data_IF_321914171473
#
_entry.id   IF_321914171473
#
_cell.length_a   1.000
_cell.length_b   1.000
_cell.length_c   1.000
_cell.angle_alpha   90.00
_cell.angle_beta   90.00
_cell.angle_gamma   90.00
#
_symmetry.space_group_name_H-M   'P 1'
#
loop_
_entity.id
_entity.type
_entity.pdbx_description
1 polymer ?
#
# COMPACT_ATOMS: atom_id res chain seq x y z
N UNK A 1 -2.57 3.70 4.10
CA UNK A 1 -2.95 2.52 2.72
C UNK A 1 -1.98 1.05 2.97
N UNK A 2 -2.64 0.15 2.46
CA UNK A 2 -2.03 -0.95 2.26
C UNK A 2 -1.07 -1.71 1.16
N UNK A 3 -0.22 -2.02 1.35
CA UNK A 3 0.65 -2.36 0.34
C UNK A 3 0.43 -3.89 0.63
N UNK A 4 -0.43 -4.87 0.85
CA UNK A 4 -0.59 -5.61 0.99
C UNK A 4 -1.95 -6.29 0.50
N UNK A 5 -2.64 -7.46 -0.03
CA UNK A 5 -3.93 -7.48 -0.24
C UNK A 5 -4.27 -9.06 1.14
N UNK A 6 -5.37 -9.12 1.60
CA UNK A 6 -6.22 -9.98 2.12
C UNK A 6 -6.92 -11.10 1.35
N UNK A 7 -6.50 -12.14 1.66
CA UNK A 7 -6.78 -13.65 0.56
C UNK A 7 -8.36 -13.99 1.67
N UNK A 8 -8.95 -14.51 0.45
CA UNK A 8 -10.35 -14.82 1.06
C UNK A 8 -10.89 -15.86 0.08
N UNK A 9 -10.62 -17.48 0.30
CA UNK A 9 -10.92 -18.68 -0.59
C UNK A 9 -11.85 -19.13 -0.33
N UNK A 10 -12.56 -20.31 -1.29
CA UNK A 10 -13.85 -20.38 -1.75
C UNK A 10 -14.85 -19.86 -1.73
N UNK A 11 -14.71 -18.45 -2.04
CA UNK A 11 -16.35 -17.46 -2.18
C UNK A 11 -16.48 -16.87 -3.35
N UNK A 12 -17.14 -16.69 -3.48
CA UNK A 12 -17.76 -16.15 -4.75
C UNK A 12 -17.90 -14.20 -5.24
N UNK A 13 -17.29 -14.07 -3.94
CA UNK A 13 -17.10 -12.69 -3.99
C UNK A 13 -17.21 -11.94 -2.77
N UNK A 14 -17.06 -10.59 -3.12
CA UNK A 14 -17.03 -9.50 -1.69
C UNK A 14 -18.20 -9.61 -0.82
N UNK A 15 -18.97 -9.93 0.31
CA UNK A 15 -20.03 -9.74 1.04
C UNK A 15 -21.00 -11.00 1.00
N UNK A 16 -19.80 -12.77 0.15
CA UNK A 16 -20.14 -13.57 0.83
C UNK A 16 -19.24 -14.48 1.60
N UNK A 17 -20.13 -15.52 1.97
CA UNK A 17 -19.08 -16.92 2.69
C UNK A 17 -18.03 -16.85 2.20
N UNK A 18 -16.67 -17.36 3.20
CA UNK A 18 -15.90 -17.87 2.09
C UNK A 18 -14.92 -18.89 3.54
N UNK A 19 -14.11 -19.49 3.02
CA UNK A 19 -13.60 -20.84 3.64
C UNK A 19 -11.48 -20.59 3.44
N UNK A 20 -11.68 -19.99 5.06
CA UNK A 20 -10.33 -19.41 5.04
C UNK A 20 -9.32 -18.81 4.25
N UNK A 21 -8.50 -18.98 3.80
CA UNK A 21 -7.44 -18.14 3.08
C UNK A 21 -6.29 -19.23 1.49
N UNK A 22 -6.82 -19.97 1.44
CA UNK A 22 -6.35 -21.16 0.54
C UNK A 22 -4.71 -21.83 1.04
N UNK A 23 -4.68 -21.10 2.10
CA UNK A 23 -3.10 -21.60 2.54
C UNK A 23 -2.20 -21.14 1.88
N UNK A 24 -2.29 -20.35 1.15
CA UNK A 24 -1.75 -19.30 0.46
C UNK A 24 -1.47 -17.80 1.33
N UNK A 25 0.11 -17.23 0.77
CA UNK A 25 0.71 -16.02 1.09
C UNK A 25 2.01 -15.75 1.00
N UNK A 26 2.71 -14.67 0.88
CA UNK A 26 3.97 -14.42 0.12
C UNK A 26 4.83 -14.34 1.79
N UNK A 27 4.40 -13.75 3.00
CA UNK A 27 5.58 -14.38 3.75
C UNK A 27 4.47 -14.68 5.26
N UNK A 28 3.32 -14.35 5.30
CA UNK A 28 2.08 -14.84 6.04
C UNK A 28 0.98 -15.26 5.35
N UNK A 29 0.23 -16.94 5.72
CA UNK A 29 -0.33 -17.22 5.15
C UNK A 29 -2.04 -16.06 5.46
N UNK A 30 -2.81 -15.91 4.54
CA UNK A 30 -3.82 -14.71 4.03
C UNK A 30 -3.51 -13.50 3.36
N UNK A 31 -1.94 -13.42 3.08
CA UNK A 31 -1.94 -12.17 2.80
C UNK A 31 -0.84 -12.28 1.71
N UNK A 32 -1.31 -11.20 0.45
CA UNK A 32 0.05 -11.24 -0.57
C UNK A 32 0.55 -9.30 -0.67
N UNK A 33 1.65 -9.23 -1.00
CA UNK A 33 2.45 -8.25 -1.56
C UNK A 33 1.22 -7.45 -2.42
N UNK A 34 1.59 -6.72 -2.45
CA UNK A 34 0.64 -5.58 -3.22
C UNK A 34 1.54 -5.65 -4.72
N UNK A 35 3.10 -5.71 -4.70
CA UNK A 35 3.84 -6.27 -6.18
C UNK A 35 3.64 -7.47 -6.86
N UNK A 36 3.08 -8.20 -5.91
CA UNK A 36 2.72 -9.72 -6.16
C UNK A 36 0.86 -9.61 -7.05
N UNK A 37 0.44 -8.97 -7.08
CA UNK A 37 -1.10 -8.39 -7.55
C UNK A 37 -1.42 -7.75 -9.09
N UNK A 38 -2.73 -7.81 -9.67
CA UNK A 38 -3.07 -9.04 -9.33
C UNK A 38 -1.93 -10.45 -9.48
N UNK A 39 -2.87 -11.59 -9.41
CA UNK A 39 -2.31 -12.97 -9.33
C UNK A 39 -2.39 -13.19 -11.06
N UNK A 40 -1.68 -14.06 -11.82
CA UNK A 40 -1.87 -14.87 -13.56
C UNK A 40 -3.23 -15.13 -13.15
N UNK A 41 -4.14 -14.76 -14.33
CA UNK A 41 -5.64 -15.25 -14.64
C UNK A 41 -6.56 -14.92 -13.43
N UNK A 42 -6.24 -13.79 -12.58
CA UNK A 42 -7.39 -13.34 -11.53
C UNK A 42 -7.79 -11.47 -12.20
N UNK A 43 -9.07 -11.80 -12.32
CA UNK A 43 -9.57 -9.91 -12.45
C UNK A 43 -9.53 -9.10 -12.11
N UNK A 44 -9.06 -8.13 -12.23
CA UNK A 44 -9.22 -6.98 -11.26
C UNK A 44 -10.29 -6.50 -10.99
N UNK A 45 -11.04 -5.99 -10.49
CA UNK A 45 -12.36 -4.89 -10.26
C UNK A 45 -11.87 -4.18 -9.14
N UNK A 46 -12.87 -2.88 -9.55
CA UNK A 46 -13.25 -1.86 -8.57
C UNK A 46 -14.19 -1.26 -8.40
N UNK A 47 -14.63 -1.07 -7.12
CA UNK A 47 -16.11 -1.22 -6.73
C UNK A 47 -15.81 0.98 -6.47
N UNK A 48 -16.36 1.43 -7.50
CA UNK A 48 -16.25 3.10 -7.15
C UNK A 48 -16.73 3.89 -6.53
N UNK A 49 -18.56 3.43 -6.33
CA UNK A 49 -18.94 3.82 -4.82
C UNK A 49 -18.32 3.85 -3.30
N UNK A 50 -17.38 2.29 -3.60
CA UNK A 50 -17.20 2.10 -1.64
C UNK A 50 -15.43 2.46 -2.44
N UNK A 51 -14.98 2.32 -2.72
CA UNK A 51 -13.49 2.88 -3.07
C UNK A 51 -12.90 1.83 -3.02
N UNK A 52 -13.20 0.45 -3.12
CA UNK A 52 -12.80 -0.67 -2.55
C UNK A 52 -12.27 -1.69 -4.43
N UNK A 53 -11.01 -2.01 -4.11
CA UNK A 53 -10.54 -2.91 -5.16
C UNK A 53 -10.19 -4.23 -4.82
N UNK A 54 -10.59 -5.29 -5.88
CA UNK A 54 -10.07 -6.69 -5.38
C UNK A 54 -9.88 -7.34 -6.90
N UNK A 55 -8.92 -8.44 -6.79
CA UNK A 55 -8.88 -9.40 -7.90
C UNK A 55 -9.23 -10.83 -7.44
N UNK A 56 -10.28 -11.47 -8.55
CA UNK A 56 -10.89 -13.12 -8.37
C UNK A 56 -10.27 -13.90 -9.22
N UNK A 57 -9.55 -14.70 -9.08
CA UNK A 57 -9.36 -16.01 -9.74
C UNK A 57 -10.70 -17.08 -9.65
N UNK A 58 -11.59 -17.07 -10.66
CA UNK A 58 -12.77 -17.96 -10.90
C UNK A 58 -12.48 -19.08 -10.96
N UNK A 59 -11.45 -19.75 -11.35
CA UNK A 59 -10.85 -21.29 -11.17
C UNK A 59 -10.87 -21.70 -9.47
N UNK A 60 -10.14 -20.71 -8.82
CA UNK A 60 -10.11 -21.45 -7.39
C UNK A 60 -10.63 -20.88 -6.40
N UNK A 61 -11.35 -20.12 -6.80
CA UNK A 61 -12.51 -19.50 -5.97
C UNK A 61 -11.75 -18.11 -4.88
N UNK A 62 -10.66 -17.80 -5.52
CA UNK A 62 -9.90 -16.66 -4.55
C UNK A 62 -10.03 -15.54 -4.82
N UNK A 63 -10.72 -14.50 -4.01
CA UNK A 63 -10.39 -13.17 -4.28
C UNK A 63 -9.37 -12.72 -3.20
N UNK A 64 -8.33 -11.54 -3.48
CA UNK A 64 -7.81 -10.42 -2.41
C UNK A 64 -8.57 -9.19 -2.86
N UNK A 65 -8.37 -9.02 -1.53
CA UNK A 65 -8.93 -7.27 -1.49
C UNK A 65 -7.43 -6.57 -1.46
N UNK A 66 -7.24 -5.62 -2.20
CA UNK A 66 -5.76 -4.94 -1.91
C UNK A 66 -6.28 -3.00 -2.95
N UNK A 67 -5.55 -2.33 -2.50
CA UNK A 67 -5.80 -1.06 -3.48
C UNK A 67 -4.78 -0.92 -4.64
N UNK A 68 -5.38 -0.05 -5.45
CA UNK A 68 -5.07 0.22 -6.63
C UNK A 68 -4.38 1.39 -6.93
N UNK A 69 -3.88 1.84 -8.21
CA UNK A 69 -3.58 3.10 -8.29
C UNK A 69 -4.46 4.11 -8.19
N UNK A 70 -6.39 3.41 -8.80
CA UNK A 70 -7.15 4.02 -8.88
C UNK A 70 -7.53 4.54 -7.32
N UNK A 71 -8.07 3.71 -6.27
CA UNK A 71 -8.04 3.53 -4.85
C UNK A 71 -7.50 4.88 -4.28
N UNK A 72 -6.24 4.28 -4.42
CA UNK A 72 -5.07 5.14 -4.04
C UNK A 72 -4.89 6.46 -4.64
N UNK A 73 -5.63 6.89 -5.27
CA UNK A 73 -5.55 7.84 -6.10
C UNK A 73 -7.17 8.82 -5.34
N UNK A 74 -8.20 8.36 -5.46
CA UNK A 74 -9.17 8.88 -4.92
C UNK A 74 -9.17 8.69 -3.22
N UNK A 75 -8.44 7.95 -2.60
CA UNK A 75 -8.26 8.06 -1.34
C UNK A 75 -7.15 9.46 -1.43
N UNK A 76 -6.36 9.50 -1.80
CA UNK A 76 -5.30 10.99 -2.43
C UNK A 76 -6.07 12.12 -1.76
N UNK A 77 -7.78 12.14 -2.67
CA UNK A 77 -8.44 13.22 -3.04
C UNK A 77 -9.23 13.63 -1.56
N UNK A 78 -9.58 12.21 -1.21
CA UNK A 78 -9.72 12.11 0.40
C UNK A 78 -9.07 12.91 1.29
N UNK A 79 -7.86 12.60 1.01
CA UNK A 79 -6.84 13.00 2.46
C UNK A 79 -6.69 14.41 2.36
N UNK A 80 -6.74 15.00 1.22
CA UNK A 80 -6.90 16.57 0.21
C UNK A 80 -8.15 17.77 0.87
N UNK A 81 -9.38 17.15 0.36
CA UNK A 81 -11.34 17.23 1.16
C UNK A 81 -10.70 17.21 2.27
N UNK A 82 -10.62 16.20 2.98
CA UNK A 82 -10.60 16.21 4.53
C UNK A 82 -9.81 17.36 5.49
N UNK A 83 -8.53 17.27 4.78
CA UNK A 83 -7.01 18.19 5.54
C UNK A 83 -6.56 17.31 6.30
N UNK A 84 -6.45 15.66 5.98
CA UNK A 84 -5.76 15.08 7.04
C UNK A 84 -4.08 15.04 7.06
N UNK A 85 -3.57 14.84 7.85
CA UNK A 85 -2.19 15.33 7.86
C UNK A 85 -1.13 14.51 6.80
N UNK A 86 -1.63 13.40 5.90
CA UNK A 86 -0.59 13.13 4.70
C UNK A 86 -1.14 11.30 4.65
N UNK A 87 -0.52 10.90 4.13
CA UNK A 87 -0.63 8.90 4.00
C UNK A 87 0.49 8.66 4.96
N UNK A 88 0.09 7.56 4.81
CA UNK A 88 1.17 6.31 5.44
C UNK A 88 0.87 4.62 4.99
N UNK A 89 1.61 3.83 5.13
CA UNK A 89 1.59 2.89 4.34
C UNK A 89 2.27 1.77 5.68
N UNK A 90 1.62 0.96 4.62
CA UNK A 90 2.07 -0.60 5.56
C UNK A 90 2.33 -1.71 4.55
N UNK A 91 3.49 -2.27 4.34
CA UNK A 91 4.61 -1.92 4.75
C UNK A 91 5.66 -1.75 3.21
N UNK A 92 6.60 -0.62 3.07
CA UNK A 92 7.59 -0.19 2.39
C UNK A 92 8.03 -1.02 1.20
N UNK A 93 8.10 -2.74 1.70
CA UNK A 93 8.25 -3.86 0.75
C UNK A 93 7.34 -4.32 -0.23
N UNK A 94 6.17 -4.30 0.13
CA UNK A 94 5.14 -4.49 -0.99
C UNK A 94 4.57 -3.71 -1.31
N UNK A 95 5.40 -2.49 -2.08
CA UNK A 95 4.71 -1.67 -2.89
C UNK A 95 5.70 -1.86 -4.37
N UNK A 96 4.99 -1.98 -5.05
CA UNK A 96 5.70 -1.85 -6.84
C UNK A 96 6.75 -0.57 -7.04
N UNK A 97 7.21 -0.77 -8.05
CA UNK A 97 8.74 -0.07 -8.62
C UNK A 97 8.27 0.84 -9.81
N UNK A 98 6.94 -0.52 -10.51
CA UNK A 98 6.43 0.24 -11.67
C UNK A 98 5.43 1.63 -11.30
N UNK A 99 4.95 1.89 -12.64
CA UNK A 99 3.83 2.60 -12.97
C UNK A 99 2.66 2.38 -12.01
N UNK A 100 2.67 1.52 -11.48
CA UNK A 100 1.49 1.05 -10.74
C UNK A 100 1.90 1.22 -8.94
N UNK A 101 3.22 1.73 -8.92
CA UNK A 101 3.48 2.14 -7.18
C UNK A 101 2.41 3.10 -6.50
N UNK A 102 1.60 2.45 -5.40
CA UNK A 102 0.62 3.43 -4.76
C UNK A 102 1.64 4.42 -4.04
N UNK A 103 2.71 4.40 -3.36
CA UNK A 103 3.13 5.48 -2.70
C UNK A 103 3.62 6.58 -3.75
N UNK A 104 4.22 6.14 -4.90
CA UNK A 104 4.19 7.43 -5.90
C UNK A 104 2.81 8.05 -6.69
N UNK A 105 1.46 7.19 -7.10
CA UNK A 105 0.59 7.34 -7.65
C UNK A 105 0.10 8.61 -6.31
N UNK A 106 0.05 7.86 -4.99
CA UNK A 106 -0.85 9.18 -3.60
C UNK A 106 0.24 10.35 -3.63
N UNK A 107 1.64 10.46 -4.01
CA UNK A 107 2.33 11.76 -3.76
C UNK A 107 2.14 12.41 -4.80
N UNK A 108 2.27 11.89 -6.15
CA UNK A 108 1.67 12.53 -7.63
C UNK A 108 0.42 13.31 -7.45
N UNK A 109 -0.56 12.97 -6.90
CA UNK A 109 -1.70 13.35 -6.85
C UNK A 109 -1.91 14.58 -5.55
N UNK A 110 -1.16 14.11 -5.01
CA UNK A 110 -1.38 14.67 -3.80
C UNK A 110 -0.39 16.81 -4.49
N UNK A 111 0.56 16.30 -5.27
CA UNK A 111 1.60 17.09 -5.76
C UNK A 111 0.86 17.83 -6.96
N UNK A 112 0.42 17.19 -7.80
CA UNK A 112 -0.53 18.29 -8.86
C UNK A 112 -1.93 19.20 -8.12
N UNK A 113 -2.10 18.59 -7.21
CA UNK A 113 -3.59 18.81 -6.31
C UNK A 113 -3.13 20.79 -5.90
N UNK A 114 -1.93 20.66 -5.45
CA UNK A 114 -1.52 21.75 -5.20
C UNK A 114 -1.20 22.33 -3.18
N UNK A 115 -0.93 20.48 -2.77
CA UNK A 115 -0.87 19.80 -1.91
C UNK A 115 0.24 19.55 -1.64
N UNK A 116 1.14 20.10 -2.41
CA UNK A 116 2.89 19.82 -2.33
C UNK A 116 3.37 20.64 -0.73
N UNK A 117 2.69 20.24 0.51
CA UNK A 117 3.32 20.62 1.27
C UNK A 117 3.57 19.43 2.20
N UNK A 118 4.44 18.92 1.50
CA UNK A 118 5.30 17.78 2.31
C UNK A 118 5.64 18.88 3.36
N UNK A 119 5.71 18.37 4.64
CA UNK A 119 6.50 18.80 5.94
C UNK A 119 7.83 18.83 6.11
N UNK A 120 8.13 20.07 5.91
CA UNK A 120 10.23 20.27 5.23
C UNK A 120 10.29 20.78 6.51
N UNK A 121 10.22 20.27 7.93
CA UNK A 121 10.67 19.87 9.00
C UNK A 121 12.07 19.22 8.64
N UNK A 122 13.08 19.96 9.09
CA UNK A 122 14.37 19.22 9.35
C UNK A 122 14.40 17.83 10.27
N UNK A 123 15.39 17.25 9.44
CA UNK A 123 15.52 15.90 10.47
C UNK A 123 17.02 16.06 11.44
N UNK A 124 16.95 15.45 12.94
CA UNK A 124 18.08 15.57 13.38
C UNK A 124 19.40 14.38 12.90
N UNK A 125 19.99 15.28 12.27
CA UNK A 125 21.38 14.93 12.46
C UNK A 125 22.17 14.49 13.47
N UNK A 126 22.26 15.53 14.51
CA UNK A 126 23.25 15.40 15.41
C UNK A 126 22.77 14.75 16.89
N UNK A 127 23.69 13.56 17.15
CA UNK A 127 23.67 13.07 18.38
C UNK A 127 24.43 12.88 18.99
N UNK A 128 24.94 13.69 19.70
CA UNK A 128 26.24 13.83 20.54
C UNK A 128 26.90 12.90 21.50
N UNK A 129 25.70 12.59 22.28
CA UNK A 129 25.62 11.68 23.45
C UNK A 129 25.27 10.52 23.07
N UNK A 130 25.36 9.82 21.43
CA UNK A 130 25.33 8.39 20.97
C UNK A 130 26.45 7.72 21.63
N UNK A 131 26.22 6.39 22.08
CA UNK A 131 27.38 5.76 22.35
C UNK A 131 28.08 4.96 21.37
N UNK A 132 27.74 5.06 20.09
CA UNK A 132 28.06 4.46 18.79
C UNK A 132 28.85 5.84 18.06
N UNK A 133 29.80 5.26 18.22
CA UNK A 133 31.40 6.62 17.43
C UNK A 133 30.47 6.79 16.21
N UNK A 134 30.25 5.95 15.12
CA UNK A 134 30.04 6.42 13.51
C UNK A 134 28.85 7.26 13.74
N UNK A 135 27.70 6.95 14.62
CA UNK A 135 26.71 7.46 14.39
C UNK A 135 26.82 9.20 15.24
N UNK A 136 27.73 9.17 16.37
CA UNK A 136 27.56 10.55 16.92
C UNK A 136 29.20 11.37 15.88
N UNK A 137 29.96 10.88 15.42
CA UNK A 137 30.76 11.23 14.36
C UNK A 137 30.07 11.77 12.95
N UNK A 138 28.97 11.56 12.87
CA UNK A 138 27.65 11.61 11.85
C UNK A 138 28.20 10.80 10.27
N UNK A 139 28.85 9.65 10.54
CA UNK A 139 29.21 9.06 9.41
C UNK A 139 29.85 9.37 8.86
N UNK A 140 30.92 10.08 9.10
CA UNK A 140 31.90 11.20 8.52
C UNK A 140 33.22 9.80 7.61
N UNK A 141 33.14 8.62 7.71
CA UNK A 141 33.88 7.75 6.97
C UNK A 141 33.29 6.78 5.53
N UNK A 142 31.99 7.08 5.90
CA UNK A 142 31.21 6.73 4.49
C UNK A 142 30.99 7.88 3.50
#
# INVERSE_FOLDING_TARGET
MPLYGRIFAETVGPGFPYAGSGNSGDWETGAWDYKSLPRPRAIETCDLQMIACWSYDSLNKLMVTYDTPYSASVKADYIKQRKLGGAMWWESSGDRTDDRSIINSVVDKLRLAGADQMDNTFNLLQYPSSKYDNVRNGFSSE
#
